data_IF_570529551865
#
_entry.id   IF_570529551865
#
_cell.length_a   1.000
_cell.length_b   1.000
_cell.length_c   1.000
_cell.angle_alpha   90.00
_cell.angle_beta   90.00
_cell.angle_gamma   90.00
#
_symmetry.space_group_name_H-M   'P 1'
#
loop_
_entity.id
_entity.type
_entity.pdbx_description
1 polymer ?
#
# COMPACT_ATOMS: atom_id res chain seq x y z
N UNK A 1 53.99 0.79 23.99
CA UNK A 1 54.09 -0.67 24.56
C UNK A 1 53.24 -0.99 23.85
N UNK A 2 52.99 -2.43 23.65
CA UNK A 2 51.83 -3.24 22.88
C UNK A 2 51.26 -4.22 23.50
N UNK A 3 49.91 -4.19 23.34
CA UNK A 3 49.65 -5.20 24.03
C UNK A 3 47.84 -5.90 23.60
N UNK A 4 47.57 -6.11 21.90
CA UNK A 4 47.85 -7.11 21.67
C UNK A 4 47.23 -8.00 22.11
N UNK A 5 45.66 -8.86 22.12
CA UNK A 5 44.67 -9.64 22.76
C UNK A 5 43.68 -9.97 21.35
N UNK A 6 44.66 -11.77 20.84
CA UNK A 6 44.21 -12.39 20.41
C UNK A 6 43.12 -13.28 21.01
N UNK A 7 41.65 -13.55 20.48
CA UNK A 7 40.71 -14.45 20.94
C UNK A 7 40.15 -15.60 19.84
N UNK A 8 40.71 -16.83 20.37
CA UNK A 8 40.29 -18.25 19.75
C UNK A 8 39.10 -18.46 19.19
N UNK A 9 38.76 -18.14 17.86
CA UNK A 9 37.84 -18.82 17.12
C UNK A 9 38.09 -20.52 16.86
N UNK A 10 37.50 -21.11 17.55
CA UNK A 10 37.46 -22.76 17.54
C UNK A 10 36.21 -23.34 16.46
N UNK A 11 36.58 -23.76 15.31
CA UNK A 11 35.88 -24.55 14.59
C UNK A 11 34.48 -25.36 15.53
N UNK A 12 33.52 -25.48 14.29
CA UNK A 12 32.17 -26.18 14.26
C UNK A 12 31.52 -25.17 12.53
N UNK A 13 31.32 -26.25 11.55
CA UNK A 13 30.48 -27.16 11.44
C UNK A 13 30.88 -27.78 9.99
N UNK A 14 30.70 -29.08 9.38
CA UNK A 14 30.03 -30.13 9.07
C UNK A 14 29.83 -29.70 7.75
N UNK A 15 30.72 -30.64 6.72
CA UNK A 15 30.54 -30.71 5.55
C UNK A 15 29.05 -31.49 5.08
N UNK A 16 28.29 -30.76 4.20
CA UNK A 16 27.01 -31.55 3.64
C UNK A 16 27.31 -32.21 2.01
N UNK A 17 27.52 -33.47 1.94
CA UNK A 17 27.66 -34.39 0.83
C UNK A 17 26.75 -34.32 -0.19
N UNK A 18 26.76 -33.60 -1.55
CA UNK A 18 26.02 -33.85 -2.37
C UNK A 18 26.08 -34.58 -3.50
N UNK A 19 24.87 -35.82 -3.09
CA UNK A 19 25.32 -37.06 -3.66
C UNK A 19 24.52 -36.50 -4.90
N UNK A 20 24.96 -36.96 -6.10
CA UNK A 20 24.53 -36.62 -7.73
C UNK A 20 23.85 -38.22 -7.93
N UNK A 21 22.73 -38.10 -8.06
CA UNK A 21 21.44 -38.36 -8.79
C UNK A 21 21.27 -38.15 -10.12
N UNK A 22 21.62 -39.03 -10.70
CA UNK A 22 21.04 -39.14 -12.48
C UNK A 22 19.64 -39.24 -12.91
N UNK A 23 19.11 -38.50 -13.27
CA UNK A 23 18.20 -38.31 -13.67
C UNK A 23 17.63 -39.61 -14.77
N UNK A 24 16.81 -40.28 -14.09
CA UNK A 24 16.52 -41.57 -15.56
C UNK A 24 15.70 -40.64 -16.30
N UNK A 25 15.57 -41.53 -17.43
CA UNK A 25 15.23 -41.16 -18.86
C UNK A 25 14.18 -41.36 -19.10
N UNK A 26 12.68 -41.05 -18.97
CA UNK A 26 11.22 -41.43 -19.10
C UNK A 26 10.96 -41.61 -20.54
N UNK A 27 11.09 -42.70 -20.85
CA UNK A 27 10.51 -43.10 -22.05
C UNK A 27 9.05 -43.15 -21.89
N UNK A 28 8.29 -41.38 -23.02
CA UNK A 28 6.97 -41.53 -23.41
C UNK A 28 6.76 -41.81 -24.62
N UNK A 29 5.74 -43.17 -24.54
CA UNK A 29 5.10 -43.56 -25.07
C UNK A 29 3.86 -42.72 -25.45
N UNK A 30 3.84 -42.58 -26.91
CA UNK A 30 2.38 -42.00 -27.75
C UNK A 30 1.51 -42.77 -27.54
N UNK A 31 0.50 -43.11 -26.92
CA UNK A 31 -1.21 -43.53 -27.01
C UNK A 31 -1.62 -42.31 -26.17
N UNK A 32 -2.52 -41.37 -26.77
CA UNK A 32 -3.48 -40.67 -26.86
C UNK A 32 -4.86 -41.23 -27.13
N UNK A 33 -5.86 -41.12 -25.66
CA UNK A 33 -7.38 -41.58 -25.89
C UNK A 33 -8.13 -39.91 -25.54
N UNK A 34 -8.69 -39.39 -26.49
CA UNK A 34 -9.77 -38.78 -26.38
C UNK A 34 -10.22 -37.93 -25.06
N UNK A 35 -9.57 -36.73 -25.22
CA UNK A 35 -10.38 -35.70 -24.87
C UNK A 35 -11.72 -35.76 -23.94
N UNK A 36 -11.50 -35.94 -22.87
CA UNK A 36 -12.78 -35.85 -21.70
C UNK A 36 -12.68 -34.61 -21.05
N UNK A 37 -13.42 -33.11 -21.80
CA UNK A 37 -12.84 -31.83 -21.06
C UNK A 37 -13.22 -31.97 -19.46
N UNK A 38 -12.51 -31.90 -18.70
CA UNK A 38 -12.59 -31.40 -17.48
C UNK A 38 -12.67 -29.95 -17.26
N UNK A 39 -13.87 -29.72 -16.51
CA UNK A 39 -14.14 -28.79 -15.86
C UNK A 39 -13.09 -28.53 -14.84
N UNK A 40 -12.19 -27.67 -15.07
CA UNK A 40 -11.34 -26.78 -13.96
C UNK A 40 -11.80 -25.47 -13.92
N UNK A 41 -12.47 -26.12 -12.54
CA UNK A 41 -12.52 -25.08 -11.19
C UNK A 41 -11.50 -24.08 -11.12
N UNK A 42 -11.59 -22.99 -11.35
CA UNK A 42 -10.55 -21.92 -11.39
C UNK A 42 -11.11 -21.55 -10.02
N UNK A 43 -10.36 -21.73 -9.38
CA UNK A 43 -10.07 -21.21 -7.93
C UNK A 43 -9.40 -19.96 -7.76
N UNK A 44 -9.96 -18.74 -8.15
CA UNK A 44 -9.30 -17.62 -8.05
C UNK A 44 -9.04 -17.38 -7.01
N UNK A 45 -7.57 -17.10 -6.77
CA UNK A 45 -6.66 -17.25 -5.79
C UNK A 45 -7.17 -15.53 -5.42
N UNK A 46 -8.02 -15.69 -4.55
CA UNK A 46 -8.74 -14.27 -4.14
C UNK A 46 -7.39 -13.82 -3.32
N UNK A 47 -6.77 -12.65 -3.45
CA UNK A 47 -5.79 -11.78 -2.92
C UNK A 47 -5.72 -12.12 -1.29
N UNK A 48 -4.29 -12.42 -0.87
CA UNK A 48 -3.99 -12.45 -0.19
C UNK A 48 -4.03 -11.61 0.81
N UNK A 49 -4.60 -9.85 0.19
CA UNK A 49 -3.95 -8.44 0.94
C UNK A 49 -4.99 -8.72 2.66
N UNK A 50 -5.87 -9.61 2.63
CA UNK A 50 -6.65 -9.16 4.19
C UNK A 50 -5.68 -9.54 5.05
N UNK A 51 -4.63 -10.45 5.19
CA UNK A 51 -3.54 -10.80 6.11
C UNK A 51 -2.14 -9.57 6.21
N UNK A 52 -2.18 -8.78 5.43
CA UNK A 52 -1.75 -7.86 5.92
C UNK A 52 -2.45 -6.52 6.05
N UNK A 53 -3.14 -6.36 5.93
CA UNK A 53 -4.32 -5.05 6.42
C UNK A 53 -4.67 -5.41 7.86
N UNK A 54 -4.96 -7.03 7.83
CA UNK A 54 -5.39 -7.34 9.84
C UNK A 54 -4.20 -7.09 10.65
N UNK A 55 -2.92 -7.33 10.09
CA UNK A 55 -1.72 -7.18 10.98
C UNK A 55 -1.16 -5.89 11.18
N UNK A 56 -1.16 -4.96 10.28
CA UNK A 56 -1.20 -3.32 10.29
C UNK A 56 -2.38 -2.80 11.30
N UNK A 57 -3.51 -3.07 11.07
CA UNK A 57 -4.43 -2.90 12.40
C UNK A 57 -4.67 -3.32 13.66
N UNK A 58 -3.92 -4.59 13.77
CA UNK A 58 -3.38 -5.03 14.96
C UNK A 58 -2.54 -4.03 16.09
N UNK A 59 -1.08 -3.84 14.94
CA UNK A 59 0.08 -2.90 15.25
C UNK A 59 -0.60 -1.40 15.70
N UNK A 60 -1.51 -1.02 15.05
CA UNK A 60 -2.27 0.52 15.32
C UNK A 60 -2.94 0.27 16.67
N UNK A 61 -3.97 -0.94 17.00
CA UNK A 61 -4.65 -1.10 18.48
C UNK A 61 -3.61 -1.53 19.22
N UNK A 62 -1.85 -1.81 19.17
CA UNK A 62 -1.16 -1.92 20.10
C UNK A 62 -0.40 -0.41 19.86
N UNK A 63 -0.19 0.14 19.71
CA UNK A 63 0.29 1.67 19.38
C UNK A 63 -0.75 2.66 20.34
N UNK A 64 -2.06 2.75 19.85
CA UNK A 64 -2.81 2.98 20.78
C UNK A 64 -2.60 2.53 22.17
N UNK A 65 -2.90 1.19 22.84
CA UNK A 65 -2.91 1.13 23.93
C UNK A 65 -1.35 1.77 24.83
N UNK A 66 -0.07 1.29 23.92
CA UNK A 66 0.93 2.06 24.17
C UNK A 66 1.12 3.58 24.97
N UNK A 67 0.31 4.97 23.82
CA UNK A 67 -0.52 5.93 24.24
C UNK A 67 -1.15 6.17 25.88
N UNK A 68 -2.16 5.68 25.58
CA UNK A 68 -3.02 5.17 26.80
C UNK A 68 -2.01 5.31 28.07
N UNK A 69 -1.36 4.02 27.90
CA UNK A 69 -0.52 3.86 28.92
C UNK A 69 0.49 5.24 29.90
N UNK A 70 0.84 5.58 28.82
CA UNK A 70 1.95 6.81 28.82
C UNK A 70 1.12 8.18 29.40
N UNK A 71 -0.12 8.02 28.76
CA UNK A 71 -0.67 9.08 29.37
C UNK A 71 -1.23 8.64 31.13
N UNK A 72 -1.63 7.43 31.07
CA UNK A 72 -1.79 7.38 32.67
C UNK A 72 -0.42 7.36 33.59
N UNK A 73 0.67 6.92 33.22
CA UNK A 73 1.96 7.16 33.77
C UNK A 73 2.13 8.88 34.13
N UNK A 74 1.97 9.29 32.85
CA UNK A 74 1.99 11.35 33.35
C UNK A 74 1.16 11.74 34.53
N UNK A 75 0.03 11.17 34.59
CA UNK A 75 -1.00 11.51 35.79
C UNK A 75 -0.72 11.26 36.98
N UNK A 76 -0.18 10.07 36.87
CA UNK A 76 0.16 9.43 38.32
C UNK A 76 2.05 10.26 39.04
N UNK A 77 2.34 10.64 38.23
CA UNK A 77 3.85 11.42 38.22
C UNK A 77 3.07 12.75 38.65
N UNK A 78 2.25 13.67 37.56
CA UNK A 78 1.62 14.71 38.52
C UNK A 78 1.01 14.73 39.59
N UNK A 79 0.42 13.20 39.94
CA UNK A 79 0.14 12.92 41.68
C UNK A 79 1.19 12.69 42.77
N UNK A 80 1.90 12.08 42.00
CA UNK A 80 3.15 12.05 43.27
C UNK A 80 3.98 13.44 43.38
N UNK A 81 3.45 14.00 42.69
CA UNK A 81 4.18 15.62 42.32
C UNK A 81 3.70 16.36 43.46
N UNK A 82 2.21 15.98 43.48
CA UNK A 82 1.36 16.55 44.56
C UNK A 82 0.88 16.06 45.97
N UNK A 83 1.37 14.88 46.08
CA UNK A 83 1.63 14.35 47.19
C UNK A 83 3.04 14.79 48.04
N UNK A 84 4.08 14.71 47.19
CA UNK A 84 5.14 15.13 47.92
C UNK A 84 5.49 16.86 48.80
N UNK A 85 4.71 17.44 47.94
CA UNK A 85 4.43 18.94 48.06
C UNK A 85 3.63 18.77 49.36
N UNK A 86 2.34 18.23 49.53
CA UNK A 86 1.62 18.68 50.35
C UNK A 86 2.55 17.35 51.55
N UNK A 87 3.22 16.73 51.54
CA UNK A 87 4.04 15.83 52.27
C UNK A 87 5.04 16.90 53.38
N UNK A 88 5.70 17.73 52.41
CA UNK A 88 6.72 18.68 52.23
C UNK A 88 6.32 19.61 53.16
N UNK A 89 5.25 20.35 53.50
CA UNK A 89 4.71 21.40 53.53
C UNK A 89 3.96 21.05 54.86
N UNK A 90 3.85 19.76 55.47
CA UNK A 90 3.37 19.21 56.57
C UNK A 90 4.30 19.41 57.22
N UNK A 91 5.71 18.86 57.43
CA UNK A 91 7.14 18.58 57.69
C UNK A 91 7.28 19.69 58.10
N UNK A 92 7.20 20.69 57.78
CA UNK A 92 7.55 22.10 57.36
C UNK A 92 6.72 23.10 58.77
N UNK A 93 5.29 22.55 58.68
CA UNK A 93 4.77 23.32 59.42
C UNK A 93 4.76 22.55 61.15
N UNK A 94 5.35 21.30 60.72
CA UNK A 94 5.42 20.21 62.26
C UNK A 94 6.66 21.15 62.78
N UNK A 95 7.83 21.05 62.11
CA UNK A 95 8.77 21.30 62.43
C UNK A 95 8.91 22.90 63.17
N UNK A 96 7.74 23.78 62.14
CA UNK A 96 8.13 25.50 63.08
C UNK A 96 7.21 24.82 64.31
N UNK A 97 6.10 24.58 64.91
CA UNK A 97 5.54 24.11 65.73
C UNK A 97 6.68 23.69 66.75
N UNK A 98 7.33 22.42 66.57
CA UNK A 98 8.64 22.41 67.59
C UNK A 98 9.14 23.51 67.78
N UNK A 99 10.02 24.54 66.71
CA UNK A 99 10.78 25.52 67.40
C UNK A 99 9.99 26.24 68.51
N UNK A 100 8.80 26.42 67.44
CA UNK A 100 8.02 27.35 68.33
C UNK A 100 7.57 27.17 70.32
N UNK A 101 7.85 25.51 70.24
CA UNK A 101 7.27 24.86 71.54
C UNK A 101 8.82 24.98 72.23
N UNK A 102 9.73 24.74 72.09
CA UNK A 102 11.33 24.75 72.51
C UNK A 102 11.82 26.15 72.81
N UNK A 103 11.17 27.41 71.74
CA UNK A 103 11.84 28.75 71.92
C UNK A 103 11.04 29.22 73.41
N UNK A 104 9.24 28.93 73.79
CA UNK A 104 8.71 28.91 74.72
C UNK A 104 9.47 28.18 76.13
N UNK A 105 9.38 26.79 75.97
CA UNK A 105 10.34 26.04 77.22
C UNK A 105 11.77 26.89 77.51
N UNK A 106 12.55 27.08 76.43
CA UNK A 106 13.65 28.43 77.02
C UNK A 106 13.34 29.36 77.50
N UNK A 107 12.65 30.24 77.16
CA UNK A 107 12.35 31.72 77.56
C UNK A 107 11.69 31.41 78.84
N UNK A 108 11.05 30.54 79.70
CA UNK A 108 10.91 30.35 80.85
C UNK A 108 11.34 30.11 81.78
N UNK A 109 12.87 29.50 81.70
CA UNK A 109 13.87 29.24 82.02
C UNK A 109 14.74 30.48 82.34
N UNK A 110 14.99 31.66 81.87
CA UNK A 110 15.59 32.74 82.02
C UNK A 110 15.25 33.79 83.09
N UNK A 111 16.12 33.78 83.71
CA UNK A 111 16.04 34.90 84.93
C UNK A 111 16.86 36.51 84.49
N UNK A 112 16.44 37.77 85.53
CA UNK A 112 16.24 38.64 83.97
C UNK A 112 17.94 39.07 84.73
N UNK A 113 18.43 39.16 83.59
CA UNK A 113 19.17 40.53 83.05
C UNK A 113 20.47 39.81 81.84
N UNK A 114 21.37 39.02 82.35
CA UNK A 114 22.20 38.69 82.10
C UNK A 114 21.85 37.37 80.64
N UNK A 115 21.35 36.70 81.01
CA UNK A 115 20.51 35.75 79.81
C UNK A 115 20.45 35.68 78.64
N UNK A 116 19.93 37.28 78.43
CA UNK A 116 19.17 37.53 77.12
C UNK A 116 20.40 37.49 76.03
N UNK A 117 21.75 37.91 76.35
CA UNK A 117 22.20 37.82 75.08
C UNK A 117 23.29 36.07 75.04
N UNK A 118 23.24 35.55 75.71
CA UNK A 118 23.60 34.53 75.59
C UNK A 118 22.41 33.43 75.28
N UNK A 119 21.12 33.67 75.34
CA UNK A 119 19.97 33.30 74.86
C UNK A 119 19.82 33.33 73.41
N UNK A 120 20.23 34.77 73.17
CA UNK A 120 20.29 35.30 71.63
C UNK A 120 21.37 34.63 70.79
N UNK A 121 22.56 34.32 71.63
CA UNK A 121 23.28 33.71 70.71
C UNK A 121 23.01 32.28 70.40
N UNK A 122 22.65 31.30 71.43
CA UNK A 122 22.30 29.98 71.20
C UNK A 122 21.15 29.71 69.81
N UNK A 123 20.10 30.95 70.24
CA UNK A 123 19.24 30.58 69.46
C UNK A 123 19.94 31.02 67.87
N UNK A 124 20.72 32.12 67.51
CA UNK A 124 21.48 32.39 66.55
C UNK A 124 21.81 30.53 65.69
N UNK A 125 22.58 30.03 66.86
CA UNK A 125 23.84 29.36 66.37
C UNK A 125 22.79 28.20 66.25
N UNK A 126 22.00 27.68 67.07
CA UNK A 126 20.56 26.38 67.03
C UNK A 126 19.93 27.19 65.41
N UNK A 127 19.83 28.14 65.23
CA UNK A 127 18.86 28.32 64.05
C UNK A 127 19.44 28.18 62.47
N UNK A 128 20.84 28.61 62.91
CA UNK A 128 22.74 28.30 61.89
C UNK A 128 22.22 26.82 61.65
N UNK A 129 22.75 25.87 63.08
CA UNK A 129 22.53 24.57 62.65
C UNK A 129 21.18 23.37 62.01
N UNK A 130 20.40 24.30 62.54
CA UNK A 130 18.92 23.78 61.74
C UNK A 130 18.47 24.38 60.36
N UNK A 131 19.40 25.14 59.89
CA UNK A 131 19.19 25.60 58.24
C UNK A 131 20.29 24.73 57.66
N UNK A 132 21.04 24.62 57.97
CA UNK A 132 22.42 23.77 57.44
C UNK A 132 21.68 22.34 57.07
N UNK A 133 21.42 21.29 58.33
CA UNK A 133 20.51 20.14 58.33
C UNK A 133 19.66 20.13 57.44
N UNK A 134 18.58 21.77 57.21
CA UNK A 134 17.59 21.14 56.12
C UNK A 134 18.02 21.49 54.73
N UNK A 135 19.48 22.05 54.72
CA UNK A 135 19.83 22.42 53.23
C UNK A 135 20.36 20.92 52.59
N UNK A 136 20.98 20.49 53.97
CA UNK A 136 22.25 19.29 53.06
C UNK A 136 20.85 17.72 53.20
N UNK A 137 20.10 18.26 53.72
CA UNK A 137 19.35 16.82 53.94
C UNK A 137 18.48 16.45 52.41
N UNK A 138 17.89 18.56 52.37
CA UNK A 138 17.49 18.77 51.24
C UNK A 138 18.28 18.74 49.67
N UNK A 139 19.59 18.53 49.67
CA UNK A 139 20.27 18.40 48.57
C UNK A 139 20.42 16.78 48.47
N UNK A 140 20.19 15.81 49.32
CA UNK A 140 20.57 14.90 49.67
C UNK A 140 19.59 14.25 48.67
N UNK A 141 18.08 14.62 49.23
CA UNK A 141 16.94 14.08 48.77
C UNK A 141 16.73 14.52 47.28
N UNK A 142 17.21 15.68 47.02
CA UNK A 142 17.17 15.92 45.28
C UNK A 142 18.23 15.20 44.47
N UNK A 143 19.42 15.19 44.91
CA UNK A 143 20.55 13.93 44.58
C UNK A 143 20.09 12.85 44.05
N UNK A 144 19.23 12.17 45.61
CA UNK A 144 18.61 10.79 45.37
C UNK A 144 17.28 10.58 44.02
N UNK A 145 16.93 11.71 44.35
CA UNK A 145 15.43 11.74 42.95
C UNK A 145 16.14 11.89 41.51
N UNK A 146 17.07 12.75 41.51
CA UNK A 146 18.18 13.05 40.41
C UNK A 146 18.48 11.46 39.88
N UNK A 147 19.29 10.87 40.94
CA UNK A 147 19.39 9.40 40.31
C UNK A 147 18.56 8.27 40.07
N UNK A 148 17.80 8.50 40.43
CA UNK A 148 16.21 7.48 40.53
C UNK A 148 15.79 8.13 38.67
N UNK A 149 15.14 9.19 38.69
CA UNK A 149 15.03 9.79 36.93
C UNK A 149 15.85 8.90 36.23
N UNK A 150 16.83 9.41 36.42
CA UNK A 150 18.37 9.12 35.69
C UNK A 150 18.51 7.38 35.26
N UNK A 151 18.50 6.59 36.16
CA UNK A 151 18.47 5.46 36.23
C UNK A 151 16.72 4.93 35.45
N UNK A 152 15.94 5.66 35.65
CA UNK A 152 14.43 5.22 34.52
C UNK A 152 14.37 5.24 33.02
N UNK A 153 14.89 6.50 33.22
CA UNK A 153 15.51 7.35 32.03
C UNK A 153 16.52 6.53 30.96
N UNK A 154 16.71 5.93 31.53
CA UNK A 154 18.27 4.70 30.48
C UNK A 154 17.43 3.87 30.55
N UNK A 155 16.79 3.12 31.40
CA UNK A 155 15.81 1.68 31.59
C UNK A 155 14.66 1.77 30.31
N UNK A 156 14.04 3.13 29.79
CA UNK A 156 13.30 3.00 29.03
C UNK A 156 13.71 3.28 27.51
N UNK A 157 14.89 4.28 27.53
CA UNK A 157 16.07 4.16 26.39
C UNK A 157 16.26 2.62 25.82
N UNK A 158 16.96 1.85 26.67
CA UNK A 158 17.34 0.36 26.73
C UNK A 158 16.33 -0.22 25.97
N UNK A 159 14.86 -0.27 26.45
CA UNK A 159 13.90 -0.96 26.23
C UNK A 159 13.50 -0.76 24.65
N UNK A 160 13.23 0.91 24.20
CA UNK A 160 13.09 1.51 23.17
C UNK A 160 14.13 0.89 22.14
N UNK A 161 15.20 0.84 22.37
CA UNK A 161 16.52 0.88 21.94
C UNK A 161 16.14 -1.00 21.26
N UNK A 162 15.33 -1.66 22.12
CA UNK A 162 15.57 -3.48 21.63
C UNK A 162 14.36 -3.53 21.12
N UNK A 163 13.47 -2.83 21.12
CA UNK A 163 11.84 -2.97 20.08
C UNK A 163 12.39 -2.30 19.08
N UNK A 164 12.92 -1.20 18.70
CA UNK A 164 13.76 -0.84 17.54
C UNK A 164 14.79 -1.84 16.84
N UNK A 165 15.67 -2.51 17.12
CA UNK A 165 16.40 -3.53 16.80
C UNK A 165 15.91 -4.36 16.27
N UNK A 166 14.92 -5.09 16.98
CA UNK A 166 13.52 -6.23 16.67
C UNK A 166 12.76 -6.01 15.68
N UNK A 167 12.54 -4.87 15.60
CA UNK A 167 11.27 -3.79 13.88
C UNK A 167 12.55 -4.22 12.58
N UNK A 168 14.10 -3.83 13.18
CA UNK A 168 14.75 -3.53 12.01
C UNK A 168 15.22 -4.86 11.40
N UNK A 169 15.28 -6.07 12.85
CA UNK A 169 15.48 -7.20 11.92
C UNK A 169 14.70 -8.07 11.49
N UNK A 170 13.00 -7.97 11.83
CA UNK A 170 11.67 -8.38 11.44
C UNK A 170 11.83 -7.82 9.63
N UNK A 171 11.80 -6.32 9.21
CA UNK A 171 11.88 -5.95 8.47
C UNK A 171 12.90 -6.15 7.68
N UNK A 172 14.08 -6.56 7.71
CA UNK A 172 15.09 -7.19 7.27
C UNK A 172 14.75 -8.58 6.59
N UNK A 173 14.01 -9.07 7.39
CA UNK A 173 13.50 -10.76 6.88
C UNK A 173 12.38 -10.56 5.79
N UNK A 174 11.28 -9.62 6.67
CA UNK A 174 10.44 -9.64 4.91
C UNK A 174 10.82 -9.16 3.98
N UNK A 175 11.61 -7.84 3.95
CA UNK A 175 12.75 -7.42 2.36
C UNK A 175 13.03 -8.84 1.87
N UNK A 176 13.91 -9.75 2.68
CA UNK A 176 14.68 -10.57 1.71
C UNK A 176 13.37 -12.03 1.17
N UNK A 177 12.22 -11.91 2.18
CA UNK A 177 11.23 -13.03 1.57
C UNK A 177 10.34 -12.95 0.02
N UNK A 178 10.16 -10.95 0.54
CA UNK A 178 9.62 -10.25 -1.18
C UNK A 178 10.34 -10.54 -2.15
N UNK A 179 11.89 -10.40 -1.74
CA UNK A 179 12.79 -10.31 -2.45
C UNK A 179 12.43 -11.78 -3.27
N UNK A 180 13.24 -12.81 -2.53
CA UNK A 180 12.97 -13.89 -3.15
C UNK A 180 11.96 -14.36 -4.00
N UNK A 181 10.73 -14.36 -3.48
CA UNK A 181 9.12 -14.32 -4.28
C UNK A 181 9.16 -13.72 -5.44
N UNK A 182 10.06 -12.69 -5.73
CA UNK A 182 9.68 -11.76 -7.05
C UNK A 182 10.82 -12.59 -7.88
N UNK A 183 12.08 -12.81 -7.05
CA UNK A 183 12.98 -13.73 -7.86
C UNK A 183 11.81 -15.17 -8.69
N UNK A 184 11.68 -15.63 -7.80
CA UNK A 184 10.65 -17.24 -8.56
C UNK A 184 10.07 -16.52 -10.25
N UNK A 185 9.32 -15.61 -9.65
CA UNK A 185 8.02 -15.03 -10.27
C UNK A 185 8.88 -14.64 -11.55
N UNK A 186 9.79 -13.81 -11.36
CA UNK A 186 10.94 -13.59 -12.53
C UNK A 186 11.07 -14.56 -13.54
N UNK A 187 11.55 -15.61 -12.70
CA UNK A 187 11.66 -17.02 -13.49
C UNK A 187 11.25 -17.66 -14.24
N UNK A 188 9.57 -17.46 -13.46
CA UNK A 188 8.98 -18.39 -14.36
C UNK A 188 8.17 -17.41 -15.56
N UNK A 189 7.37 -16.42 -15.29
CA UNK A 189 7.75 -15.71 -16.17
C UNK A 189 8.59 -15.41 -17.64
N UNK A 190 9.79 -15.54 -17.38
CA UNK A 190 11.07 -15.85 -18.21
C UNK A 190 10.75 -17.08 -19.10
N UNK A 191 10.50 -17.86 -18.76
CA UNK A 191 10.23 -19.45 -18.74
C UNK A 191 8.66 -19.46 -20.06
N UNK A 192 7.60 -18.76 -19.37
CA UNK A 192 6.48 -18.52 -20.03
C UNK A 192 6.87 -17.97 -20.79
N UNK A 193 7.56 -16.95 -21.24
CA UNK A 193 7.67 -15.62 -22.55
C UNK A 193 8.80 -16.74 -23.38
N UNK A 194 9.69 -17.48 -23.12
CA UNK A 194 10.89 -18.31 -23.86
C UNK A 194 9.49 -19.74 -24.42
N UNK A 195 8.71 -19.96 -23.86
CA UNK A 195 7.75 -20.98 -24.35
C UNK A 195 6.86 -20.85 -24.82
N UNK A 196 6.15 -19.85 -24.96
CA UNK A 196 5.21 -18.43 -25.98
C UNK A 196 6.19 -18.46 -27.66
N UNK A 197 7.36 -17.58 -27.13
CA UNK A 197 8.63 -17.51 -28.48
C UNK A 197 8.88 -18.39 -29.61
N UNK A 198 9.18 -19.97 -28.43
CA UNK A 198 9.10 -21.41 -29.70
C UNK A 198 8.45 -21.42 -29.86
N UNK A 199 7.22 -21.44 -29.76
CA UNK A 199 5.61 -22.49 -29.92
C UNK A 199 5.19 -20.92 -31.22
N UNK A 200 5.94 -19.79 -31.31
CA UNK A 200 5.34 -18.75 -32.12
C UNK A 200 6.62 -19.01 -33.55
N UNK A 201 7.70 -19.43 -32.98
CA UNK A 201 8.69 -19.48 -34.48
C UNK A 201 8.39 -20.56 -35.03
N UNK A 202 7.96 -22.54 -33.97
CA UNK A 202 7.57 -23.24 -34.83
C UNK A 202 6.29 -22.96 -35.86
N UNK A 203 5.14 -22.20 -35.02
CA UNK A 203 4.23 -21.89 -35.98
C UNK A 203 4.41 -21.19 -37.01
N UNK A 204 5.37 -20.27 -37.22
CA UNK A 204 6.10 -19.23 -38.27
C UNK A 204 6.87 -20.23 -38.82
N UNK A 205 7.62 -21.15 -38.79
CA UNK A 205 8.18 -22.03 -39.97
C UNK A 205 6.60 -22.70 -40.62
N UNK A 206 5.61 -23.21 -39.79
CA UNK A 206 4.80 -24.04 -40.94
C UNK A 206 4.22 -23.48 -41.72
N UNK A 207 3.73 -21.98 -40.97
CA UNK A 207 3.02 -20.85 -42.21
C UNK A 207 4.34 -20.70 -43.19
N UNK A 208 5.69 -20.64 -43.10
CA UNK A 208 5.85 -20.65 -44.08
C UNK A 208 6.40 -21.29 -45.56
N UNK A 209 6.24 -22.91 -44.80
CA UNK A 209 6.40 -24.45 -45.80
C UNK A 209 4.83 -24.06 -46.04
N UNK A 210 3.98 -23.75 -45.66
CA UNK A 210 2.52 -23.90 -46.20
C UNK A 210 2.61 -22.89 -47.27
N UNK A 211 3.37 -21.56 -47.64
CA UNK A 211 3.03 -20.63 -48.15
C UNK A 211 3.70 -21.52 -49.45
N UNK A 212 4.96 -22.22 -49.30
CA UNK A 212 5.75 -22.55 -50.10
C UNK A 212 5.23 -23.44 -51.34
N UNK A 213 4.13 -24.67 -50.29
CA UNK A 213 3.56 -25.42 -51.10
C UNK A 213 2.26 -24.69 -51.87
N UNK A 214 1.73 -23.89 -51.51
CA UNK A 214 0.64 -23.23 -52.18
C UNK A 214 1.18 -22.74 -53.59
N UNK A 215 2.35 -22.21 -53.54
CA UNK A 215 3.40 -21.31 -54.59
C UNK A 215 3.62 -22.47 -55.48
N UNK A 216 4.35 -23.44 -55.03
CA UNK A 216 4.46 -25.05 -55.48
C UNK A 216 3.24 -25.85 -56.86
N UNK A 217 2.11 -25.63 -55.59
CA UNK A 217 1.30 -26.13 -56.10
C UNK A 217 0.30 -24.89 -57.83
N UNK A 218 0.76 -23.83 -57.73
CA UNK A 218 -0.41 -22.83 -58.74
C UNK A 218 -1.34 -21.88 -57.92
N UNK A 219 -1.26 -22.37 -57.31
CA UNK A 219 -2.71 -21.85 -56.12
C UNK A 219 -2.60 -20.67 -55.21
N UNK A 220 -1.21 -20.27 -55.20
CA UNK A 220 -0.51 -18.87 -55.02
C UNK A 220 0.01 -18.49 -56.07
N UNK A 221 -0.60 -17.26 -57.11
CA UNK A 221 0.08 -16.93 -57.94
C UNK A 221 0.85 -15.62 -57.92
N UNK A 222 2.06 -15.39 -57.51
CA UNK A 222 2.94 -14.34 -56.99
C UNK A 222 3.39 -13.63 -58.31
N UNK A 223 2.26 -12.95 -58.77
CA UNK A 223 2.86 -12.56 -60.22
C UNK A 223 3.98 -11.21 -60.18
N UNK A 224 4.86 -10.91 -60.03
CA UNK A 224 5.84 -10.49 -60.17
C UNK A 224 6.29 -9.54 -61.15
N UNK A 225 4.44 -8.99 -61.79
CA UNK A 225 4.84 -8.27 -62.55
C UNK A 225 3.43 -7.04 -62.97
N UNK A 226 3.28 -7.03 -61.50
CA UNK A 226 2.62 -5.56 -60.77
C UNK A 226 4.04 -4.53 -60.97
N UNK A 227 4.22 -4.33 -62.11
CA UNK A 227 4.86 -3.04 -62.76
C UNK A 227 5.19 -1.63 -61.51
N UNK A 228 6.24 -1.34 -60.89
CA UNK A 228 6.29 0.54 -60.76
C UNK A 228 5.01 0.95 -60.67
N UNK A 229 3.94 1.20 -59.25
CA UNK A 229 3.48 1.83 -58.60
C UNK A 229 4.16 2.74 -57.76
N UNK A 230 4.80 3.78 -58.14
CA UNK A 230 5.62 4.85 -57.22
C UNK A 230 5.18 4.69 -55.53
N UNK A 231 4.55 3.91 -54.90
CA UNK A 231 5.10 4.02 -53.50
C UNK A 231 5.41 2.44 -53.29
N UNK A 232 7.11 2.29 -53.06
CA UNK A 232 7.06 1.04 -51.91
C UNK A 232 6.58 0.34 -51.02
N UNK A 233 5.05 -0.41 -50.97
CA UNK A 233 4.62 -1.28 -49.94
C UNK A 233 4.30 -2.17 -50.18
N UNK A 234 5.01 -3.73 -50.37
CA UNK A 234 4.61 -4.94 -51.17
C UNK A 234 3.28 -5.30 -49.94
N UNK A 235 2.06 -4.48 -51.03
CA UNK A 235 0.64 -5.24 -50.71
C UNK A 235 0.65 -6.14 -51.34
N UNK A 236 0.52 -7.40 -50.24
CA UNK A 236 -0.24 -8.59 -50.22
C UNK A 236 -1.71 -8.99 -51.34
N UNK A 237 -2.34 -8.73 -52.34
CA UNK A 237 -3.65 -8.54 -52.84
C UNK A 237 -3.91 -10.12 -52.39
N UNK A 238 -4.18 -10.18 -51.07
CA UNK A 238 -5.59 -11.75 -50.71
C UNK A 238 -6.86 -11.47 -51.64
N UNK A 239 -6.71 -12.43 -52.53
CA UNK A 239 -8.05 -12.77 -53.34
C UNK A 239 -9.51 -13.09 -52.36
N UNK A 240 -10.30 -12.26 -52.46
CA UNK A 240 -11.42 -11.36 -51.28
C UNK A 240 -12.61 -13.04 -50.93
N UNK A 241 -11.70 -14.10 -51.39
CA UNK A 241 -12.15 -15.36 -50.46
C UNK A 241 -11.38 -15.88 -49.49
N UNK A 242 -10.52 -15.40 -49.04
CA UNK A 242 -9.97 -15.39 -47.67
C UNK A 242 -9.40 -14.53 -46.77
N UNK A 243 -10.68 -13.70 -46.14
CA UNK A 243 -10.64 -13.25 -44.86
C UNK A 243 -11.32 -13.93 -44.17
N UNK A 244 -10.94 -14.17 -42.82
CA UNK A 244 -11.80 -14.95 -41.34
C UNK A 244 -12.59 -13.76 -41.53
N UNK A 245 -14.16 -14.14 -41.50
CA UNK A 245 -15.11 -13.16 -41.57
C UNK A 245 -15.40 -12.40 -40.34
N UNK A 246 -15.42 -11.79 -40.03
CA UNK A 246 -16.09 -11.28 -38.26
C UNK A 246 -16.86 -11.73 -38.33
N UNK A 247 -17.25 -12.69 -36.90
CA UNK A 247 -18.59 -13.08 -36.75
C UNK A 247 -19.51 -12.16 -37.31
N UNK A 248 -20.46 -12.83 -37.80
CA UNK A 248 -22.23 -11.79 -38.03
C UNK A 248 -22.77 -10.90 -36.96
N UNK A 249 -22.35 -11.18 -35.38
CA UNK A 249 -22.36 -10.29 -34.17
C UNK A 249 -21.48 -9.46 -34.03
N UNK A 250 -20.38 -9.84 -34.58
CA UNK A 250 -19.72 -8.22 -34.70
C UNK A 250 -20.04 -7.25 -35.89
N UNK A 251 -20.39 -7.61 -36.78
CA UNK A 251 -21.05 -6.90 -38.07
C UNK A 251 -22.05 -6.10 -37.47
N UNK A 252 -23.66 -7.20 -37.08
CA UNK A 252 -24.42 -6.59 -36.18
C UNK A 252 -24.49 -5.24 -35.35
N UNK A 253 -23.18 -5.03 -34.75
CA UNK A 253 -23.02 -3.77 -33.95
C UNK A 253 -22.57 -3.05 -34.74
N UNK A 254 -21.90 -3.07 -35.68
CA UNK A 254 -21.57 -1.95 -36.70
C UNK A 254 -22.75 -0.82 -37.47
N UNK A 255 -23.56 -2.03 -37.85
CA UNK A 255 -24.39 -1.43 -38.50
C UNK A 255 -25.72 -0.91 -37.92
N UNK A 256 -25.99 -1.31 -36.57
CA UNK A 256 -27.36 -0.78 -35.41
C UNK A 256 -26.82 0.42 -34.88
N UNK A 257 -28.02 1.18 -34.86
CA UNK A 257 -28.24 1.98 -33.68
C UNK A 257 -28.49 0.98 -32.20
N UNK A 258 -27.45 1.39 -31.40
CA UNK A 258 -27.54 0.91 -30.21
C UNK A 258 -28.41 1.03 -29.24
N UNK A 259 -29.59 2.23 -29.61
CA UNK A 259 -30.23 2.92 -28.34
C UNK A 259 -31.49 2.24 -28.98
N UNK A 260 -31.71 3.15 -30.30
CA UNK A 260 -33.37 2.27 -31.51
C UNK A 260 -33.36 1.04 -31.68
N UNK A 261 -32.12 0.69 -32.21
CA UNK A 261 -32.04 -0.95 -32.92
C UNK A 261 -32.32 -0.49 -34.33
N UNK A 262 -32.54 1.36 -35.02
CA UNK A 262 -32.45 1.12 -36.35
C UNK A 262 -31.36 1.20 -37.35
N UNK A 263 -31.02 0.80 -38.29
CA UNK A 263 -30.04 1.06 -39.46
C UNK A 263 -29.97 2.01 -40.31
N UNK A 264 -31.07 3.10 -39.83
CA UNK A 264 -30.83 3.95 -40.54
C UNK A 264 -30.13 5.24 -40.29
N UNK A 265 -29.60 5.21 -39.55
CA UNK A 265 -28.24 6.29 -38.74
C UNK A 265 -27.45 5.77 -37.55
N UNK A 266 -26.45 6.37 -37.49
CA UNK A 266 -25.43 5.90 -36.57
C UNK A 266 -25.53 6.22 -34.90
N UNK A 267 -25.39 5.52 -34.51
CA UNK A 267 -25.89 5.58 -32.92
C UNK A 267 -25.68 6.72 -32.10
N UNK A 268 -24.75 7.50 -32.69
CA UNK A 268 -24.27 8.97 -32.09
C UNK A 268 -25.42 10.19 -32.57
N UNK A 269 -26.08 9.69 -33.97
CA UNK A 269 -27.18 10.26 -34.50
C UNK A 269 -28.47 10.42 -33.92
N UNK A 270 -28.78 9.70 -33.21
CA UNK A 270 -29.73 8.93 -32.47
C UNK A 270 -31.14 9.60 -32.04
N UNK A 271 -31.82 10.53 -32.95
CA UNK A 271 -32.52 11.46 -32.21
C UNK A 271 -34.01 11.18 -31.34
N UNK A 272 -34.03 9.54 -31.10
CA UNK A 272 -35.05 9.30 -30.16
C UNK A 272 -34.66 9.31 -28.87
N UNK A 273 -33.01 8.99 -29.03
CA UNK A 273 -32.19 9.31 -27.47
C UNK A 273 -31.23 10.28 -28.05
N UNK A 274 -31.77 11.35 -27.77
CA UNK A 274 -31.23 12.67 -27.70
C UNK A 274 -29.97 13.08 -27.14
N UNK A 275 -30.65 13.08 -25.68
CA UNK A 275 -29.56 13.51 -24.36
C UNK A 275 -29.18 11.97 -24.01
N UNK A 276 -28.51 12.92 -23.43
CA UNK A 276 -27.30 11.52 -23.08
C UNK A 276 -27.82 11.10 -21.18
N UNK A 277 -29.10 11.58 -20.54
CA UNK A 277 -29.36 10.75 -19.83
C UNK A 277 -30.29 9.86 -20.03
N UNK A 278 -30.88 9.69 -21.58
CA UNK A 278 -31.40 8.75 -21.70
C UNK A 278 -30.77 7.75 -22.32
N UNK A 279 -29.58 8.08 -23.32
CA UNK A 279 -28.55 7.23 -23.50
C UNK A 279 -28.37 6.16 -22.01
N UNK A 280 -27.62 7.13 -21.44
CA UNK A 280 -27.11 6.24 -20.28
C UNK A 280 -28.00 5.20 -19.56
N UNK A 281 -29.48 5.39 -19.56
CA UNK A 281 -30.53 4.88 -18.51
C UNK A 281 -30.02 3.31 -19.90
N UNK A 282 -30.63 3.26 -21.27
CA UNK A 282 -30.35 2.31 -22.38
C UNK A 282 -29.09 1.39 -22.22
N UNK A 283 -28.13 2.01 -21.84
CA UNK A 283 -26.74 1.33 -21.97
C UNK A 283 -26.71 0.62 -20.24
N UNK A 284 -27.37 1.26 -18.97
CA UNK A 284 -27.22 0.99 -17.77
C UNK A 284 -28.73 -0.93 -17.79
N UNK A 285 -29.43 -0.14 -18.72
CA UNK A 285 -30.83 -1.20 -18.75
C UNK A 285 -30.12 -2.55 -19.63
N UNK A 286 -29.23 -2.52 -20.62
CA UNK A 286 -29.07 -3.36 -21.53
C UNK A 286 -27.70 -4.04 -21.09
N UNK A 287 -27.28 -3.72 -19.91
CA UNK A 287 -26.31 -3.96 -18.75
C UNK A 287 -24.56 -3.72 -19.72
N UNK A 288 -24.84 -2.81 -20.57
CA UNK A 288 -23.45 -2.05 -21.25
C UNK A 288 -22.30 -1.48 -20.53
N UNK A 289 -21.42 -1.64 -20.65
CA UNK A 289 -20.23 -0.35 -20.36
C UNK A 289 -20.37 0.69 -20.99
N UNK A 290 -20.30 1.74 -20.19
CA UNK A 290 -20.38 3.25 -20.22
C UNK A 290 -19.18 3.62 -21.21
N UNK A 291 -18.24 2.82 -21.41
CA UNK A 291 -16.88 3.08 -21.72
C UNK A 291 -16.41 2.79 -23.05
N UNK A 292 -16.87 1.20 -23.18
CA UNK A 292 -16.74 0.45 -24.51
C UNK A 292 -18.10 0.19 -25.04
N UNK A 293 -19.38 0.60 -24.40
CA UNK A 293 -20.21 0.43 -24.89
C UNK A 293 -20.56 -1.74 -25.16
N UNK A 294 -19.72 -2.42 -24.66
CA UNK A 294 -19.99 -3.82 -24.72
C UNK A 294 -20.79 -4.15 -23.87
N UNK A 295 -21.65 -5.30 -23.77
CA UNK A 295 -22.33 -5.80 -22.54
C UNK A 295 -21.50 -6.60 -21.53
N UNK A 296 -21.65 -5.95 -20.38
CA UNK A 296 -21.23 -6.28 -18.87
C UNK A 296 -21.59 -7.78 -18.92
N UNK A 297 -20.44 -8.75 -19.10
CA UNK A 297 -21.13 -9.92 -18.69
C UNK A 297 -21.68 -10.54 -17.13
N UNK A 298 -22.71 -9.71 -16.79
CA UNK A 298 -22.74 -10.12 -15.12
C UNK A 298 -22.25 -11.23 -14.31
N UNK A 299 -22.26 -12.83 -15.11
CA UNK A 299 -21.90 -13.84 -14.93
C UNK A 299 -20.13 -14.31 -14.25
N UNK A 300 -19.15 -13.04 -14.69
CA UNK A 300 -17.83 -12.96 -14.76
C UNK A 300 -17.58 -11.71 -13.47
N UNK A 301 -16.78 -11.79 -12.23
CA UNK A 301 -17.48 -10.86 -11.43
C UNK A 301 -16.19 -9.73 -11.85
N UNK A 302 -15.65 -9.74 -12.67
CA UNK A 302 -14.53 -8.17 -13.50
C UNK A 302 -14.93 -8.48 -14.88
N UNK A 303 -15.30 -7.60 -15.68
CA UNK A 303 -15.80 -7.17 -16.82
C UNK A 303 -14.13 -5.78 -16.94
N UNK A 304 -13.26 -6.95 -17.75
CA UNK A 304 -12.07 -6.24 -18.39
C UNK A 304 -12.33 -5.17 -19.74
N UNK A 305 -12.84 -3.52 -19.39
CA UNK A 305 -13.11 -2.87 -20.24
C UNK A 305 -12.19 -2.46 -21.37
N UNK A 306 -11.81 -2.94 -22.62
CA UNK A 306 -10.58 -2.99 -23.04
C UNK A 306 -10.21 -0.84 -23.36
N UNK A 307 -11.21 -0.20 -23.14
CA UNK A 307 -11.54 0.92 -22.93
C UNK A 307 -11.19 1.69 -21.44
N UNK A 308 -10.85 1.30 -20.54
CA UNK A 308 -10.99 1.57 -19.00
C UNK A 308 -10.18 3.00 -19.08
N UNK A 309 -9.28 3.02 -19.77
CA UNK A 309 -8.07 4.15 -19.29
C UNK A 309 -8.24 5.22 -20.46
N UNK A 310 -9.59 5.12 -21.42
CA UNK A 310 -9.62 5.94 -22.57
C UNK A 310 -10.60 7.04 -22.20
N UNK A 311 -9.86 8.42 -21.71
CA UNK A 311 -11.31 9.61 -21.50
C UNK A 311 -11.74 9.99 -22.88
N UNK A 312 -13.26 10.41 -22.63
CA UNK A 312 -13.65 11.31 -23.64
C UNK A 312 -12.53 12.32 -24.02
N UNK A 313 -12.50 12.89 -25.48
CA UNK A 313 -11.91 14.04 -25.75
C UNK A 313 -12.74 15.13 -25.84
N UNK A 314 -14.02 14.95 -25.75
CA UNK A 314 -14.88 16.47 -25.19
C UNK A 314 -14.57 16.68 -23.69
N UNK A 315 -14.62 16.17 -22.60
CA UNK A 315 -14.49 16.02 -21.32
C UNK A 315 -13.12 16.05 -20.65
N UNK A 316 -11.67 15.82 -21.75
CA UNK A 316 -10.27 15.68 -21.26
C UNK A 316 -9.39 16.89 -21.42
N UNK A 317 -10.64 17.63 -21.88
CA UNK A 317 -9.97 19.39 -22.21
C UNK A 317 -10.06 20.07 -20.30
N UNK A 318 -10.73 19.60 -19.84
CA UNK A 318 -11.39 20.49 -18.52
C UNK A 318 -10.60 19.60 -17.74
N UNK A 319 -9.76 19.55 -16.99
CA UNK A 319 -9.77 18.67 -15.62
C UNK A 319 -9.59 19.64 -14.68
N UNK A 320 -10.91 19.24 -14.19
CA UNK A 320 -11.00 20.15 -12.79
C UNK A 320 -10.08 19.90 -11.84
N UNK A 321 -9.02 20.67 -11.62
CA UNK A 321 -8.02 20.11 -10.55
C UNK A 321 -6.50 19.19 -11.13
N UNK A 322 -6.65 18.69 -12.23
CA UNK A 322 -5.55 18.60 -12.66
C UNK A 322 -5.43 16.73 -12.33
N UNK A 323 -6.76 16.31 -12.17
CA UNK A 323 -7.44 14.68 -12.21
C UNK A 323 -8.50 14.51 -13.07
N UNK A 324 -8.58 13.40 -13.18
CA UNK A 324 -9.89 12.58 -14.27
C UNK A 324 -10.81 12.43 -13.17
N UNK A 325 -11.79 13.27 -13.44
CA UNK A 325 -12.86 12.74 -12.48
C UNK A 325 -12.94 10.89 -13.02
N UNK A 326 -13.85 9.96 -12.98
CA UNK A 326 -14.38 8.74 -13.16
C UNK A 326 -15.49 9.49 -14.10
N UNK A 327 -16.04 10.33 -13.78
CA UNK A 327 -17.36 10.95 -14.67
C UNK A 327 -16.60 10.95 -16.03
N UNK A 328 -15.04 11.55 -16.36
CA UNK A 328 -14.45 11.98 -17.70
C UNK A 328 -14.31 10.42 -18.52
N UNK A 329 -14.14 9.44 -18.14
CA UNK A 329 -14.31 8.14 -18.18
C UNK A 329 -15.35 7.34 -19.16
N UNK A 330 -15.69 7.62 -20.07
CA UNK A 330 -16.97 7.26 -21.05
C UNK A 330 -17.06 7.38 -22.25
N UNK A 331 -17.51 6.90 -23.07
CA UNK A 331 -17.57 6.34 -24.87
C UNK A 331 -17.90 7.64 -25.08
N UNK A 332 -18.16 8.60 -26.02
CA UNK A 332 -18.31 9.64 -26.92
C UNK A 332 -19.77 10.05 -26.93
N UNK A 333 -20.39 8.47 -27.44
CA UNK A 333 -21.44 8.79 -27.58
C UNK A 333 -22.74 9.23 -26.54
N UNK A 334 -21.77 9.04 -25.25
CA UNK A 334 -22.89 9.49 -24.11
C UNK A 334 -22.00 10.21 -23.84
N UNK A 335 -21.14 11.20 -24.01
CA UNK A 335 -20.59 12.54 -23.44
C UNK A 335 -22.16 13.48 -23.76
N UNK A 336 -21.85 14.41 -22.39
CA UNK A 336 -23.31 15.37 -22.13
C UNK A 336 -22.77 16.70 -23.11
N UNK A 337 -21.93 16.87 -23.72
CA UNK A 337 -21.30 17.56 -24.42
C UNK A 337 -21.90 17.22 -26.06
N UNK A 338 -22.25 16.30 -26.15
CA UNK A 338 -22.77 15.92 -27.45
C UNK A 338 -24.53 15.57 -27.46
N UNK A 339 -24.90 16.17 -26.57
CA UNK A 339 -26.93 16.25 -26.43
C UNK A 339 -26.96 17.48 -26.99
N UNK A 340 -27.96 16.77 -27.67
CA UNK A 340 -28.96 17.32 -29.07
C UNK A 340 -29.80 17.90 -28.50
N UNK A 341 -30.52 18.14 -27.67
CA UNK A 341 -32.14 18.54 -27.40
C UNK A 341 -32.17 19.69 -26.96
N UNK A 342 -30.78 20.22 -26.45
CA UNK A 342 -30.92 21.90 -26.07
C UNK A 342 -30.78 22.80 -27.37
N UNK A 343 -30.04 22.71 -28.54
CA UNK A 343 -30.21 23.68 -29.75
C UNK A 343 -31.16 23.75 -30.52
N UNK A 344 -32.48 23.55 -30.63
CA UNK A 344 -32.91 23.51 -31.76
C UNK A 344 -34.20 24.49 -31.87
N UNK A 345 -34.44 25.15 -31.34
CA UNK A 345 -35.50 26.08 -31.13
C UNK A 345 -34.80 27.56 -30.60
N UNK A 346 -34.00 28.33 -31.01
CA UNK A 346 -33.19 29.76 -30.66
C UNK A 346 -32.74 30.18 -32.37
N UNK A 347 -34.02 29.93 -33.06
CA UNK A 347 -33.24 31.08 -34.50
C UNK A 347 -33.33 32.11 -34.00
N UNK A 348 -31.82 32.80 -34.30
CA UNK A 348 -31.85 34.25 -34.16
C UNK A 348 -31.81 33.98 -35.33
N UNK A 349 -33.30 35.12 -35.81
CA UNK A 349 -33.59 36.11 -37.04
C UNK A 349 -32.29 37.11 -36.47
N UNK A 350 -31.75 37.13 -37.63
CA UNK A 350 -31.30 38.40 -37.99
C UNK A 350 -31.72 39.72 -38.94
#
# INVERSE_FOLDING_TARGET
MSDSSQSVQKSFEKSIGFGEKEPKEEVFTDDEPARKRSKTTGNSENFQDTSVISEISKKLEDSKNVIEEMELWVKKLEKLHDEDIDSLKKSMNDLAGNLKQEFAEKLEKIDKTDGIDSLKKSINDLAGILRQEFTEKAEEDREKLKQDFDEKIEEIKKTYQEKIDKCDQENAKIEKFHQGEFQKMKKYYKYQISKLQTAHEKKSEEFENFRKEMEISGKLSTSHDAGDTLYGEKSFVMSDDAKIPPTKSELEFLFKCIFCKSEDHKSIDCRVFDDFTKRQSILKRENRCIRCLEPQNMGKLIHICPRALVACSDCSWFPIDGRFDESDLHHPIVCRFHDQSSNREVDFVY
#
